data_IF_384020491287
#
_entry.id   IF_384020491287
#
_cell.length_a   1.000
_cell.length_b   1.000
_cell.length_c   1.000
_cell.angle_alpha   90.00
_cell.angle_beta   90.00
_cell.angle_gamma   90.00
#
_symmetry.space_group_name_H-M   'P 1'
#
loop_
_entity.id
_entity.type
_entity.pdbx_description
1 polymer ?
#
# COMPACT_ATOMS: atom_id res chain seq x y z
N UNK A 1 -30.06 45.99 22.88
CA UNK A 1 -28.39 47.08 23.62
C UNK A 1 -27.43 45.78 23.70
N UNK A 2 -26.45 46.08 23.11
CA UNK A 2 -25.08 45.58 23.25
C UNK A 2 -25.04 44.27 22.69
N UNK A 3 -24.20 43.18 22.25
CA UNK A 3 -22.80 44.00 21.27
C UNK A 3 -22.54 42.27 20.53
N UNK A 4 -22.79 42.74 19.15
CA UNK A 4 -21.53 42.63 18.30
C UNK A 4 -20.31 41.68 18.40
N UNK A 5 -20.66 40.70 17.44
CA UNK A 5 -18.85 39.64 16.71
C UNK A 5 -18.63 39.92 15.76
N UNK A 6 -18.15 41.08 14.87
CA UNK A 6 -17.69 40.62 13.30
C UNK A 6 -16.43 40.55 13.56
N UNK A 7 -16.14 39.31 13.03
CA UNK A 7 -14.22 39.35 12.90
C UNK A 7 -14.56 37.75 11.95
N UNK A 8 -13.95 37.34 11.23
CA UNK A 8 -13.73 38.62 9.92
C UNK A 8 -13.87 38.17 8.37
N UNK A 9 -14.27 39.39 7.96
CA UNK A 9 -14.32 38.64 5.91
C UNK A 9 -13.21 39.50 5.91
N UNK A 10 -11.92 39.02 5.62
CA UNK A 10 -10.99 39.49 4.32
C UNK A 10 -9.90 37.89 4.60
N UNK A 11 -10.02 37.77 3.34
CA UNK A 11 -8.62 37.01 2.15
C UNK A 11 -9.10 36.15 1.48
N UNK A 12 -10.44 36.39 0.40
CA UNK A 12 -10.32 35.03 -0.75
C UNK A 12 -10.48 36.08 -2.08
N UNK A 13 -9.47 37.04 -2.57
CA UNK A 13 -9.05 37.20 -3.71
C UNK A 13 -8.18 36.78 -4.04
N UNK A 14 -7.81 35.98 -4.99
CA UNK A 14 -6.65 35.27 -5.78
C UNK A 14 -7.08 34.33 -5.89
N UNK A 15 -8.25 33.55 -6.32
CA UNK A 15 -8.26 32.00 -7.10
C UNK A 15 -9.15 32.78 -8.34
N UNK A 16 -8.33 32.45 -9.56
CA UNK A 16 -9.00 32.78 -10.55
C UNK A 16 -10.08 31.40 -10.66
N UNK A 17 -11.42 31.81 -11.23
CA UNK A 17 -12.82 31.33 -11.92
C UNK A 17 -12.10 30.15 -12.33
N UNK A 18 -12.10 29.12 -11.58
CA UNK A 18 -12.89 27.78 -13.06
C UNK A 18 -14.24 27.29 -12.00
N UNK A 19 -15.30 28.40 -12.64
CA UNK A 19 -16.44 27.97 -12.75
C UNK A 19 -16.81 26.41 -12.96
N UNK A 20 -17.45 25.82 -12.32
CA UNK A 20 -17.85 24.79 -12.32
C UNK A 20 -18.87 24.92 -13.30
N UNK A 21 -18.89 24.34 -14.74
CA UNK A 21 -19.79 24.38 -15.92
C UNK A 21 -21.14 24.16 -14.99
N UNK A 22 -22.09 24.99 -14.90
CA UNK A 22 -23.29 24.62 -14.53
C UNK A 22 -24.06 23.92 -15.90
N UNK A 23 -24.51 22.81 -15.91
CA UNK A 23 -25.23 22.26 -17.18
C UNK A 23 -26.09 23.36 -17.54
N UNK A 24 -26.31 23.74 -18.57
CA UNK A 24 -27.12 24.48 -19.61
C UNK A 24 -28.38 23.90 -19.11
N UNK A 25 -29.23 24.02 -18.54
CA UNK A 25 -30.59 23.79 -18.19
C UNK A 25 -31.03 24.61 -19.22
N UNK A 26 -31.58 23.40 -20.59
CA UNK A 26 -32.65 24.29 -21.86
C UNK A 26 -33.78 24.40 -21.03
N UNK A 27 -34.63 25.71 -21.66
CA UNK A 27 -35.67 25.96 -20.70
C UNK A 27 -36.99 24.71 -21.06
N UNK A 28 -36.84 23.76 -21.04
CA UNK A 28 -37.76 22.54 -21.27
C UNK A 28 -37.56 21.36 -20.35
N UNK A 29 -36.61 21.45 -19.00
CA UNK A 29 -35.78 20.27 -18.30
C UNK A 29 -34.79 19.67 -18.79
N UNK A 30 -35.00 19.22 -19.84
CA UNK A 30 -34.06 18.22 -20.19
C UNK A 30 -32.79 17.99 -20.19
N UNK A 31 -32.13 17.54 -19.13
CA UNK A 31 -30.43 17.44 -19.35
C UNK A 31 -29.71 16.89 -20.25
N UNK A 32 -28.86 17.78 -20.59
CA UNK A 32 -28.25 16.49 -21.38
C UNK A 32 -26.95 15.48 -21.64
N UNK A 33 -27.25 14.44 -21.51
CA UNK A 33 -26.43 13.31 -21.25
C UNK A 33 -25.27 13.04 -22.19
N UNK A 34 -23.74 13.64 -21.26
CA UNK A 34 -22.69 13.71 -21.25
C UNK A 34 -22.28 11.82 -20.97
N UNK A 35 -21.96 11.31 -22.21
CA UNK A 35 -21.87 9.74 -22.34
C UNK A 35 -20.60 9.17 -21.48
N UNK A 36 -20.35 9.54 -19.74
CA UNK A 36 -19.89 8.75 -19.47
C UNK A 36 -20.78 8.28 -17.77
N UNK A 37 -22.03 8.43 -18.21
CA UNK A 37 -23.03 7.57 -17.11
C UNK A 37 -23.22 6.36 -17.41
N UNK A 38 -22.49 5.41 -16.97
CA UNK A 38 -22.72 4.26 -16.53
C UNK A 38 -22.76 4.08 -14.64
N UNK A 39 -23.83 3.58 -14.36
CA UNK A 39 -24.43 3.06 -13.18
C UNK A 39 -24.80 4.35 -12.23
N UNK A 40 -25.92 5.14 -12.76
CA UNK A 40 -26.86 5.59 -11.47
C UNK A 40 -28.09 4.55 -11.56
N UNK A 41 -28.79 4.33 -10.77
CA UNK A 41 -29.76 3.22 -10.84
C UNK A 41 -31.19 4.22 -11.33
N UNK A 42 -31.92 3.40 -12.13
CA UNK A 42 -33.28 4.16 -12.69
C UNK A 42 -34.30 4.80 -11.67
N UNK A 43 -34.21 4.38 -10.67
CA UNK A 43 -35.38 4.74 -9.41
C UNK A 43 -34.88 5.54 -8.74
N UNK A 44 -33.83 6.43 -8.88
CA UNK A 44 -33.57 7.31 -8.22
C UNK A 44 -34.42 8.89 -8.26
N UNK A 45 -34.45 9.93 -7.81
CA UNK A 45 -34.52 10.88 -7.90
C UNK A 45 -33.65 11.61 -8.72
N UNK A 46 -34.32 12.69 -9.42
CA UNK A 46 -32.99 13.62 -9.84
C UNK A 46 -32.19 14.27 -9.54
N UNK A 47 -32.80 14.66 -7.81
CA UNK A 47 -32.11 15.61 -6.52
C UNK A 47 -30.83 14.75 -6.24
N UNK A 48 -31.23 13.14 -6.19
CA UNK A 48 -30.41 11.95 -5.74
C UNK A 48 -29.11 11.75 -6.40
N UNK A 49 -29.49 11.93 -8.27
CA UNK A 49 -28.91 11.77 -9.46
C UNK A 49 -27.96 12.75 -9.13
N UNK A 50 -28.49 13.39 -9.22
CA UNK A 50 -27.75 14.93 -8.74
C UNK A 50 -26.28 15.12 -7.87
N UNK A 51 -26.89 14.78 -6.95
CA UNK A 51 -26.03 14.47 -5.65
C UNK A 51 -25.20 13.65 -5.80
N UNK A 52 -25.11 12.10 -6.61
CA UNK A 52 -24.49 11.56 -6.55
C UNK A 52 -23.28 11.74 -7.39
N UNK A 53 -23.43 12.74 -8.45
CA UNK A 53 -23.06 13.32 -9.71
C UNK A 53 -21.71 14.30 -9.14
N UNK A 54 -22.21 14.44 -8.26
CA UNK A 54 -21.64 16.13 -8.04
C UNK A 54 -20.56 15.39 -6.62
N UNK A 55 -20.71 14.03 -6.32
CA UNK A 55 -19.98 12.92 -5.33
C UNK A 55 -18.89 12.52 -6.02
N UNK A 56 -19.34 12.03 -7.40
CA UNK A 56 -18.21 12.06 -8.23
C UNK A 56 -17.25 12.89 -8.73
N UNK A 57 -17.55 14.01 -9.09
CA UNK A 57 -17.37 15.01 -9.13
C UNK A 57 -15.83 15.50 -7.90
N UNK A 58 -16.20 15.62 -6.81
CA UNK A 58 -15.59 15.64 -5.39
C UNK A 58 -14.68 14.48 -5.18
N UNK A 59 -15.13 13.05 -5.53
CA UNK A 59 -13.47 12.14 -5.68
C UNK A 59 -12.94 12.47 -6.58
N UNK A 60 -13.43 13.11 -7.89
CA UNK A 60 -12.41 13.13 -9.38
C UNK A 60 -11.28 14.34 -8.94
N UNK A 61 -11.90 15.68 -8.13
CA UNK A 61 -10.92 16.59 -7.29
C UNK A 61 -10.47 15.99 -6.18
N UNK A 62 -10.38 15.04 -5.36
CA UNK A 62 -9.50 14.53 -4.32
C UNK A 62 -8.63 13.68 -5.22
N UNK A 63 -8.69 12.79 -5.79
CA UNK A 63 -7.40 12.35 -6.48
C UNK A 63 -7.21 13.21 -7.55
N UNK A 64 -7.71 14.31 -7.99
CA UNK A 64 -6.44 14.88 -8.41
C UNK A 64 -5.33 15.80 -7.15
N UNK A 65 -5.90 16.25 -6.84
CA UNK A 65 -5.03 16.72 -5.23
C UNK A 65 -4.09 15.85 -4.73
N UNK A 66 -4.49 14.64 -4.61
CA UNK A 66 -3.71 13.58 -3.93
C UNK A 66 -2.94 13.25 -5.10
N UNK A 67 -2.97 13.04 -6.45
CA UNK A 67 -2.11 13.16 -6.97
C UNK A 67 -1.26 14.21 -7.34
N UNK A 68 -1.03 15.07 -6.92
CA UNK A 68 -0.17 16.61 -7.15
C UNK A 68 0.60 16.30 -5.64
N UNK A 69 -0.29 16.19 -4.81
CA UNK A 69 0.54 16.81 -3.30
C UNK A 69 1.26 15.28 -2.98
N UNK A 70 1.29 13.86 -3.43
CA UNK A 70 2.19 12.60 -3.47
C UNK A 70 3.31 12.81 -4.94
N UNK A 71 3.01 13.71 -5.80
CA UNK A 71 3.86 13.99 -7.03
C UNK A 71 5.45 15.08 -6.49
N UNK A 72 4.53 15.76 -5.51
CA UNK A 72 5.52 16.94 -4.68
C UNK A 72 6.52 15.99 -3.82
N UNK A 73 5.47 14.76 -3.02
CA UNK A 73 6.53 14.24 -1.70
C UNK A 73 7.56 13.65 -2.39
N UNK A 74 6.73 12.66 -3.90
CA UNK A 74 8.38 12.03 -4.59
C UNK A 74 9.48 12.64 -5.39
N UNK A 75 9.00 13.84 -5.61
CA UNK A 75 10.11 14.46 -6.07
C UNK A 75 11.28 15.17 -4.76
N UNK A 76 10.43 15.47 -3.79
CA UNK A 76 11.22 15.84 -2.78
C UNK A 76 12.20 14.40 -2.31
N UNK A 77 11.48 13.68 -2.02
CA UNK A 77 12.12 12.21 -1.55
C UNK A 77 13.43 11.78 -2.83
N UNK A 78 12.95 12.27 -4.29
CA UNK A 78 13.86 11.70 -5.34
C UNK A 78 15.33 13.03 -5.07
N UNK A 79 15.53 13.82 -5.19
CA UNK A 79 16.15 14.90 -4.38
C UNK A 79 16.92 14.40 -3.59
N UNK A 80 16.39 14.00 -2.09
CA UNK A 80 16.97 13.63 -0.79
C UNK A 80 17.92 12.56 -1.51
N UNK A 81 17.28 11.62 -2.29
CA UNK A 81 18.40 10.50 -2.18
C UNK A 81 19.33 10.31 -3.65
N UNK A 82 18.94 11.74 -4.32
CA UNK A 82 19.81 11.78 -5.46
C UNK A 82 21.72 11.24 -4.75
N UNK A 83 22.11 11.89 -3.94
CA UNK A 83 22.97 12.03 -2.80
C UNK A 83 23.01 11.48 -1.62
N UNK A 84 24.27 10.33 -1.07
CA UNK A 84 23.55 10.13 0.25
C UNK A 84 24.00 11.29 1.17
N UNK A 85 24.40 12.43 0.80
CA UNK A 85 25.03 13.93 1.74
C UNK A 85 23.77 14.29 1.89
N UNK A 86 22.64 14.11 0.88
CA UNK A 86 21.53 15.22 1.00
C UNK A 86 21.03 14.98 1.87
N UNK A 87 20.67 13.48 2.55
CA UNK A 87 19.79 12.52 3.63
C UNK A 87 20.05 13.73 4.80
N UNK A 88 20.83 14.03 5.26
CA UNK A 88 21.12 14.76 6.48
C UNK A 88 21.24 15.91 6.58
N UNK A 89 20.88 16.75 4.90
CA UNK A 89 20.59 18.52 5.08
C UNK A 89 19.40 18.56 5.76
N UNK A 90 19.82 19.83 6.58
CA UNK A 90 18.16 20.60 6.84
C UNK A 90 17.66 20.77 5.41
N UNK A 91 15.74 20.71 5.73
CA UNK A 91 15.44 21.55 4.35
C UNK A 91 15.71 22.86 3.70
N UNK A 92 16.34 23.92 4.83
CA UNK A 92 16.77 24.84 4.17
C UNK A 92 18.24 24.36 3.66
N UNK A 93 19.10 24.36 4.32
CA UNK A 93 20.61 23.59 3.47
C UNK A 93 20.12 22.68 1.78
N UNK A 94 19.08 21.99 2.04
CA UNK A 94 18.60 21.50 0.80
C UNK A 94 18.20 21.87 -0.07
N UNK A 95 17.32 23.01 -0.11
CA UNK A 95 16.98 23.88 -0.62
C UNK A 95 17.73 24.96 -1.30
N UNK A 96 19.15 25.41 -0.58
CA UNK A 96 19.85 26.06 -1.24
C UNK A 96 21.00 25.42 -1.63
N UNK A 97 21.09 23.75 -2.12
CA UNK A 97 21.43 23.08 -2.34
C UNK A 97 20.70 22.84 -3.89
N UNK A 98 19.70 22.86 -3.73
CA UNK A 98 19.10 22.68 -5.28
C UNK A 98 18.98 23.70 -6.03
N UNK A 99 19.09 24.89 -5.60
CA UNK A 99 19.58 26.11 -6.40
C UNK A 99 20.73 26.19 -6.75
N UNK A 100 21.97 25.34 -6.13
CA UNK A 100 23.03 25.51 -7.62
C UNK A 100 23.17 24.29 -8.16
N UNK A 101 22.29 23.20 -7.69
CA UNK A 101 22.31 21.70 -8.49
C UNK A 101 21.28 22.27 -9.51
N UNK A 102 20.30 22.95 -9.90
CA UNK A 102 19.30 23.23 -11.21
C UNK A 102 20.60 24.09 -11.62
N UNK A 103 21.44 24.01 -12.03
CA UNK A 103 22.79 24.69 -12.84
C UNK A 103 23.86 23.61 -13.45
N UNK A 104 23.24 22.38 -12.47
CA UNK A 104 24.70 21.44 -12.97
C UNK A 104 24.64 21.10 -14.70
N UNK A 105 25.76 20.77 -14.76
CA UNK A 105 26.28 19.63 -15.94
C UNK A 105 25.25 18.22 -16.21
N UNK A 106 25.03 17.51 -15.02
CA UNK A 106 24.01 15.81 -14.68
C UNK A 106 22.81 16.58 -15.00
N UNK A 107 23.01 16.51 -15.81
CA UNK A 107 20.97 16.98 -16.32
C UNK A 107 20.06 15.58 -15.87
N UNK A 108 20.83 14.77 -15.24
CA UNK A 108 19.76 14.05 -14.19
C UNK A 108 19.34 14.85 -12.85
N UNK A 109 20.89 15.01 -12.60
CA UNK A 109 20.65 15.85 -10.59
C UNK A 109 19.98 17.24 -11.01
N UNK A 110 20.53 17.79 -12.20
CA UNK A 110 19.51 19.05 -12.79
C UNK A 110 17.97 19.21 -13.06
N UNK A 111 17.74 17.45 -13.54
CA UNK A 111 15.97 17.59 -13.61
C UNK A 111 15.84 17.31 -11.80
N UNK A 112 16.15 16.50 -11.00
CA UNK A 112 15.83 16.61 -9.95
C UNK A 112 15.53 17.61 -8.86
N UNK A 113 16.65 18.40 -8.96
CA UNK A 113 16.99 20.05 -8.48
C UNK A 113 15.29 20.56 -8.89
N UNK A 114 15.30 20.98 -9.73
CA UNK A 114 14.36 21.74 -10.37
C UNK A 114 13.37 20.94 -10.00
N UNK A 115 13.03 19.78 -10.08
CA UNK A 115 11.47 19.15 -9.74
C UNK A 115 11.28 19.45 -8.05
N UNK A 116 12.19 19.05 -7.23
CA UNK A 116 12.13 19.60 -5.69
C UNK A 116 11.94 21.02 -5.40
N UNK A 117 12.50 21.97 -6.11
CA UNK A 117 12.12 23.21 -6.09
C UNK A 117 10.82 23.50 -6.40
N UNK A 118 10.27 22.72 -7.57
CA UNK A 118 9.19 23.24 -7.65
C UNK A 118 7.91 22.71 -6.56
N UNK A 119 7.99 21.44 -6.17
CA UNK A 119 7.75 20.95 -5.14
C UNK A 119 7.58 21.43 -3.88
N UNK A 120 8.81 22.35 -3.33
CA UNK A 120 9.11 23.01 -2.01
C UNK A 120 7.74 23.98 -1.95
N UNK A 121 8.01 24.77 -3.27
CA UNK A 121 7.02 25.81 -3.07
C UNK A 121 5.31 25.53 -3.84
N UNK A 122 5.01 23.99 -4.28
CA UNK A 122 3.52 23.96 -4.19
C UNK A 122 2.86 23.33 -3.38
N UNK A 123 3.73 22.37 -2.27
CA UNK A 123 3.74 21.55 -1.42
C UNK A 123 2.15 22.03 -0.36
N UNK A 124 2.77 23.40 0.18
CA UNK A 124 1.76 24.04 1.14
C UNK A 124 0.76 24.30 0.61
N UNK A 125 0.37 24.40 -0.69
CA UNK A 125 -0.68 24.87 -1.73
C UNK A 125 -1.64 23.90 -2.08
N UNK A 126 -0.77 22.62 -2.86
CA UNK A 126 -1.69 21.21 -2.51
C UNK A 126 -1.64 20.37 -1.73
N UNK A 127 -1.04 21.01 -0.09
CA UNK A 127 -1.71 20.31 0.86
C UNK A 127 -3.50 20.70 1.21
N UNK A 128 -3.35 22.08 1.32
CA UNK A 128 -4.37 22.52 1.40
C UNK A 128 -5.36 22.42 0.71
N UNK A 129 -5.18 22.42 -0.87
CA UNK A 129 -5.79 21.79 -2.36
C UNK A 129 -6.60 20.08 -1.97
N UNK A 130 -5.78 19.22 -1.06
CA UNK A 130 -5.67 17.96 -0.30
C UNK A 130 -6.87 17.72 0.63
N UNK A 131 -6.72 19.23 1.05
CA UNK A 131 -7.53 18.83 2.97
C UNK A 131 -9.29 19.48 1.98
N UNK A 132 -8.99 20.17 1.23
CA UNK A 132 -10.05 21.32 0.72
C UNK A 132 -10.98 20.04 -0.26
N UNK A 133 -10.64 19.48 -0.58
CA UNK A 133 -11.44 18.20 -1.65
C UNK A 133 -11.38 17.13 -0.43
N UNK A 134 -10.60 17.03 0.27
CA UNK A 134 -11.29 16.02 1.45
C UNK A 134 -12.74 16.47 2.20
N UNK A 135 -12.63 17.56 2.11
CA UNK A 135 -13.47 18.64 2.73
C UNK A 135 -14.82 18.38 1.91
N UNK A 136 -14.87 18.54 0.51
CA UNK A 136 -15.84 18.99 -0.54
C UNK A 136 -16.49 17.21 -0.55
N UNK A 137 -15.53 15.99 -0.51
CA UNK A 137 -15.92 14.95 -0.52
C UNK A 137 -17.03 14.61 1.02
N UNK A 138 -16.55 14.43 2.17
CA UNK A 138 -17.33 14.68 3.43
C UNK A 138 -19.07 15.58 2.95
N UNK A 139 -18.65 16.43 2.17
CA UNK A 139 -19.97 17.76 2.37
C UNK A 139 -20.69 16.83 1.08
N UNK A 140 -20.31 16.60 -0.02
CA UNK A 140 -20.91 15.43 -1.04
C UNK A 140 -21.73 14.43 -0.38
N UNK A 141 -21.07 13.54 0.06
CA UNK A 141 -21.34 12.45 1.03
C UNK A 141 -22.69 12.86 1.94
N UNK A 142 -22.47 13.67 2.75
CA UNK A 142 -23.62 14.11 3.75
C UNK A 142 -25.08 14.59 2.97
N UNK A 143 -25.02 15.24 1.46
CA UNK A 143 -25.75 15.75 0.79
C UNK A 143 -26.96 14.52 0.27
N UNK A 144 -25.40 13.75 -0.54
CA UNK A 144 -26.58 12.17 -1.15
C UNK A 144 -27.24 11.26 0.25
N UNK A 145 -26.48 11.63 1.39
CA UNK A 145 -27.32 10.76 2.94
C UNK A 145 -28.73 11.69 3.22
N UNK A 146 -28.43 12.76 2.82
CA UNK A 146 -30.19 13.52 3.46
C UNK A 146 -31.14 13.31 2.13
N UNK A 147 -30.52 13.22 0.93
CA UNK A 147 -31.32 12.64 -0.06
C UNK A 147 -31.47 11.49 -0.22
N UNK A 148 -31.11 10.44 0.55
CA UNK A 148 -31.49 8.98 0.15
C UNK A 148 -32.31 8.78 1.71
N UNK A 149 -32.44 9.84 2.23
CA UNK A 149 -33.28 9.46 3.95
C UNK A 149 -34.56 8.89 3.06
N UNK A 150 -34.91 7.60 3.78
CA UNK A 150 -36.30 7.00 2.97
C UNK A 150 -37.58 7.20 4.36
N UNK A 151 -38.31 6.93 3.97
CA UNK A 151 -39.47 7.22 4.98
C UNK A 151 -39.25 5.75 5.76
N UNK A 152 -40.68 5.86 6.77
CA UNK A 152 -40.71 5.85 7.92
C UNK A 152 -40.54 3.92 8.15
N UNK A 153 -40.96 3.56 7.12
CA UNK A 153 -40.87 1.72 7.04
C UNK A 153 -39.65 1.25 6.12
N UNK A 154 -38.59 2.55 6.72
CA UNK A 154 -37.18 2.00 6.18
C UNK A 154 -35.83 1.49 7.12
N UNK A 155 -36.73 1.54 8.04
CA UNK A 155 -35.49 0.81 9.27
C UNK A 155 -34.99 -0.91 9.00
N UNK A 156 -36.12 -1.87 8.57
CA UNK A 156 -35.38 -2.93 8.07
C UNK A 156 -34.66 -2.51 7.32
N UNK A 157 -34.63 -1.53 6.24
CA UNK A 157 -33.93 -1.94 4.67
C UNK A 157 -32.54 -1.02 4.72
N UNK A 158 -32.63 -0.37 6.01
CA UNK A 158 -30.98 0.15 6.29
C UNK A 158 -30.17 -0.87 7.54
N UNK A 159 -30.97 -1.35 8.15
CA UNK A 159 -29.93 -2.70 8.56
C UNK A 159 -29.60 -3.79 7.72
N UNK A 160 -30.35 -4.05 7.00
CA UNK A 160 -30.09 -4.74 5.59
C UNK A 160 -28.93 -4.68 4.90
N UNK A 161 -28.85 -3.28 4.60
CA UNK A 161 -27.84 -2.82 4.00
C UNK A 161 -26.28 -2.45 4.92
N UNK A 162 -26.78 -2.73 6.26
CA UNK A 162 -25.74 -2.32 7.49
C UNK A 162 -25.11 -4.33 7.86
N UNK A 163 -25.53 -4.70 7.73
CA UNK A 163 -25.57 -6.31 7.95
C UNK A 163 -24.67 -6.78 6.83
N UNK A 164 -25.32 -6.56 5.64
CA UNK A 164 -24.08 -6.55 3.71
C UNK A 164 -22.84 -5.48 3.96
N UNK A 165 -22.96 -4.68 4.45
CA UNK A 165 -21.68 -3.88 4.36
C UNK A 165 -20.95 -5.10 5.60
N UNK A 166 -21.59 -5.29 6.81
CA UNK A 166 -20.36 -6.23 7.92
C UNK A 166 -19.87 -7.11 7.04
N UNK A 167 -21.06 -7.58 6.45
CA UNK A 167 -20.48 -8.89 5.91
C UNK A 167 -19.31 -8.75 4.94
N UNK A 168 -19.11 -8.00 4.34
CA UNK A 168 -17.99 -7.56 3.00
C UNK A 168 -16.90 -7.06 3.84
N UNK A 169 -16.88 -5.87 4.69
CA UNK A 169 -15.67 -5.81 5.58
C UNK A 169 -14.83 -6.65 6.07
N UNK A 170 -15.80 -7.61 6.71
CA UNK A 170 -15.41 -9.01 7.67
C UNK A 170 -14.55 -9.87 6.69
N UNK A 171 -14.94 -10.03 5.46
CA UNK A 171 -14.71 -10.82 3.83
C UNK A 171 -13.42 -9.88 3.89
N UNK A 172 -13.41 -8.40 3.83
CA UNK A 172 -12.39 -8.17 3.32
C UNK A 172 -11.06 -7.71 4.48
N UNK A 173 -11.59 -7.61 5.55
CA UNK A 173 -10.41 -8.68 6.74
C UNK A 173 -9.82 -9.33 6.89
N UNK A 174 -10.54 -10.56 6.70
CA UNK A 174 -9.65 -11.92 6.49
C UNK A 174 -9.27 -12.22 5.30
N UNK A 175 -9.40 -11.73 4.06
CA UNK A 175 -8.42 -11.51 2.91
C UNK A 175 -7.25 -10.45 3.34
N UNK A 176 -7.32 -9.21 4.08
CA UNK A 176 -5.70 -8.66 4.57
C UNK A 176 -4.90 -9.39 5.33
N UNK A 177 -5.74 -10.06 6.93
CA UNK A 177 -4.94 -10.81 7.22
C UNK A 177 -4.80 -12.01 6.70
N UNK A 178 -4.78 -12.51 5.48
CA UNK A 178 -4.29 -13.95 4.98
C UNK A 178 -3.06 -13.56 3.75
N UNK A 179 -3.06 -12.35 3.51
CA UNK A 179 -2.75 -12.08 2.37
C UNK A 179 -0.78 -11.15 3.50
N UNK A 180 -0.99 -10.50 4.49
CA UNK A 180 -0.20 -10.07 5.46
C UNK A 180 0.38 -11.48 6.17
N UNK A 181 0.02 -12.08 6.97
CA UNK A 181 0.63 -13.47 6.96
C UNK A 181 1.55 -14.27 5.46
N UNK A 182 0.92 -14.22 4.48
CA UNK A 182 2.31 -14.53 3.50
C UNK A 182 3.13 -13.69 3.18
N UNK A 183 2.84 -12.20 3.79
CA UNK A 183 3.67 -11.07 3.18
C UNK A 183 4.99 -11.55 4.14
N UNK A 184 4.25 -11.50 5.35
CA UNK A 184 5.19 -11.73 6.74
C UNK A 184 6.16 -13.02 6.71
N UNK A 185 5.57 -14.21 6.19
CA UNK A 185 6.16 -15.48 5.97
C UNK A 185 7.45 -14.91 4.08
N UNK A 186 7.20 -14.56 3.70
CA UNK A 186 7.71 -13.98 2.71
C UNK A 186 9.36 -13.32 3.06
N UNK A 187 8.91 -12.42 3.85
CA UNK A 187 9.56 -10.89 4.79
C UNK A 187 10.69 -12.33 5.67
N UNK A 188 9.82 -13.05 6.30
CA UNK A 188 11.54 -13.97 7.42
C UNK A 188 12.13 -14.78 6.38
N UNK A 189 11.08 -15.61 5.56
CA UNK A 189 12.21 -16.11 4.07
C UNK A 189 13.57 -14.97 3.31
N UNK A 190 13.23 -13.78 3.42
CA UNK A 190 14.25 -13.13 2.56
C UNK A 190 15.21 -12.81 3.55
N UNK A 191 14.85 -12.65 4.73
CA UNK A 191 15.55 -12.65 5.75
C UNK A 191 17.10 -13.95 6.10
N UNK A 192 16.02 -14.18 6.25
CA UNK A 192 16.98 -16.31 6.41
C UNK A 192 17.79 -16.54 4.74
N UNK A 193 17.63 -15.63 3.78
CA UNK A 193 18.50 -15.92 2.76
C UNK A 193 19.22 -14.85 2.64
N UNK A 194 19.33 -13.78 3.31
CA UNK A 194 20.25 -12.70 3.43
C UNK A 194 21.39 -12.93 4.48
N UNK A 195 20.74 -13.51 5.71
CA UNK A 195 22.05 -13.97 6.61
C UNK A 195 22.75 -15.39 5.75
N UNK A 196 22.15 -16.00 5.11
CA UNK A 196 22.54 -17.26 4.47
C UNK A 196 23.72 -16.58 3.51
N UNK A 197 23.79 -15.83 2.73
CA UNK A 197 24.05 -14.94 2.10
C UNK A 197 25.35 -13.82 2.62
N UNK A 198 25.81 -13.84 3.76
CA UNK A 198 26.26 -12.88 4.86
C UNK A 198 27.62 -14.23 5.87
N UNK A 199 26.70 -15.42 5.92
CA UNK A 199 27.17 -16.63 6.32
C UNK A 199 28.02 -16.92 4.95
N UNK A 200 27.70 -17.03 3.88
CA UNK A 200 28.46 -17.89 2.95
C UNK A 200 30.06 -17.36 2.37
N UNK A 201 29.65 -15.79 2.97
CA UNK A 201 30.53 -14.72 2.22
C UNK A 201 31.54 -14.57 3.82
N UNK A 202 31.36 -14.77 4.47
CA UNK A 202 32.08 -15.02 6.03
C UNK A 202 32.73 -16.14 5.91
N UNK A 203 32.58 -17.44 5.22
CA UNK A 203 33.29 -18.77 5.19
C UNK A 203 34.47 -18.71 4.48
N UNK A 204 33.73 -17.79 2.72
CA UNK A 204 34.96 -17.89 1.86
C UNK A 204 36.11 -17.01 2.42
N UNK A 205 35.62 -15.92 3.41
CA UNK A 205 36.83 -15.11 3.96
C UNK A 205 37.86 -15.48 5.12
N UNK A 206 36.96 -16.29 6.14
CA UNK A 206 37.62 -17.06 7.06
C UNK A 206 38.88 -18.03 6.77
N UNK A 207 37.87 -18.71 5.47
CA UNK A 207 38.97 -19.79 4.81
C UNK A 207 39.97 -19.01 3.99
N UNK A 208 40.35 -17.81 3.75
CA UNK A 208 40.84 -17.27 2.67
C UNK A 208 42.17 -16.34 3.82
N UNK A 209 41.71 -15.85 4.87
CA UNK A 209 42.48 -15.65 6.14
C UNK A 209 43.38 -16.78 6.45
N UNK A 210 42.90 -17.30 6.99
CA UNK A 210 43.24 -18.96 7.64
C UNK A 210 44.04 -19.73 6.86
N UNK A 211 43.86 -19.69 5.27
CA UNK A 211 44.84 -20.58 4.88
C UNK A 211 45.75 -20.05 3.63
N UNK A 212 46.00 -18.35 4.21
CA UNK A 212 47.02 -17.53 2.98
C UNK A 212 48.03 -18.04 2.69
N UNK A 213 48.74 -19.07 3.59
CA UNK A 213 49.97 -19.67 3.23
C UNK A 213 49.96 -20.90 1.90
N UNK A 214 49.04 -21.24 1.96
CA UNK A 214 48.55 -22.51 0.90
C UNK A 214 47.94 -21.81 0.02
N UNK A 215 47.73 -20.31 -0.37
CA UNK A 215 47.25 -19.53 -1.52
C UNK A 215 48.07 -20.22 -2.68
N UNK A 216 47.48 -20.11 -4.17
CA UNK A 216 48.08 -20.94 -5.28
C UNK A 216 47.93 -22.58 -5.06
N UNK A 217 47.59 -23.31 -4.23
CA UNK A 217 47.93 -24.44 -4.05
C UNK A 217 46.38 -25.23 -4.64
N UNK A 218 46.62 -26.19 -5.36
CA UNK A 218 45.03 -26.86 -5.97
C UNK A 218 44.32 -26.74 -5.03
N UNK A 219 44.42 -27.58 -3.81
CA UNK A 219 43.39 -27.60 -2.80
C UNK A 219 42.90 -26.16 -2.54
N UNK A 220 43.40 -25.21 -2.12
CA UNK A 220 43.12 -23.92 -1.70
C UNK A 220 42.29 -23.59 -2.90
N UNK A 221 42.53 -23.35 -3.99
CA UNK A 221 41.85 -23.39 -5.18
C UNK A 221 40.11 -23.51 -5.36
N UNK A 222 40.94 -25.26 -5.18
CA UNK A 222 39.48 -25.93 -5.25
C UNK A 222 38.30 -25.40 -4.22
N UNK A 223 38.62 -25.59 -3.45
CA UNK A 223 37.77 -24.88 -2.14
C UNK A 223 37.12 -23.28 -2.51
N UNK A 224 37.86 -22.90 -2.74
CA UNK A 224 37.59 -21.02 -2.90
C UNK A 224 36.57 -21.31 -4.18
N UNK A 225 36.84 -22.36 -4.81
CA UNK A 225 35.63 -22.70 -6.12
C UNK A 225 34.60 -22.68 -5.66
N UNK A 226 34.69 -23.73 -4.91
CA UNK A 226 33.21 -24.58 -4.06
C UNK A 226 32.61 -23.51 -3.04
N UNK A 227 33.52 -22.43 -2.73
CA UNK A 227 32.61 -21.69 -1.36
C UNK A 227 32.23 -20.33 -1.84
N UNK A 228 32.72 -19.92 -3.11
CA UNK A 228 32.59 -19.21 -4.50
C UNK A 228 30.99 -19.75 -4.91
N UNK A 229 31.14 -20.73 -5.66
CA UNK A 229 29.71 -21.43 -6.00
C UNK A 229 28.67 -21.38 -5.19
N UNK A 230 28.78 -21.91 -3.82
CA UNK A 230 27.81 -21.32 -2.63
C UNK A 230 27.68 -19.86 -2.38
N UNK A 231 28.66 -19.27 -2.57
CA UNK A 231 27.99 -17.80 -2.23
C UNK A 231 26.75 -17.53 -3.86
N UNK A 232 27.12 -17.75 -5.44
CA UNK A 232 26.23 -17.63 -6.16
C UNK A 232 24.97 -18.23 -6.08
N UNK A 233 24.73 -19.47 -5.36
CA UNK A 233 23.69 -20.30 -5.08
C UNK A 233 22.83 -19.82 -3.96
N UNK A 234 23.37 -18.96 -3.15
CA UNK A 234 22.83 -17.87 -2.02
C UNK A 234 22.67 -16.80 -2.65
N UNK A 235 22.81 -16.09 -3.49
CA UNK A 235 22.52 -15.20 -4.27
C UNK A 235 21.57 -15.06 -4.77
N UNK A 236 21.31 -16.09 -5.70
CA UNK A 236 20.10 -16.61 -6.26
C UNK A 236 19.00 -16.95 -5.08
N UNK A 237 19.19 -17.56 -4.39
CA UNK A 237 18.16 -18.02 -3.10
C UNK A 237 17.77 -16.74 -2.83
N UNK A 238 18.63 -15.78 -2.38
CA UNK A 238 18.26 -14.21 -1.97
C UNK A 238 17.20 -13.48 -2.79
N UNK A 239 17.35 -13.31 -4.75
CA UNK A 239 17.15 -12.82 -5.48
C UNK A 239 15.52 -13.32 -5.58
N UNK A 240 15.12 -14.75 -5.33
CA UNK A 240 13.88 -15.18 -5.54
C UNK A 240 13.09 -15.39 -4.31
N UNK A 241 13.83 -15.47 -3.14
CA UNK A 241 13.15 -14.19 -1.61
C UNK A 241 12.73 -13.19 -1.94
N UNK A 242 13.40 -12.12 -2.51
CA UNK A 242 13.36 -10.87 -3.06
C UNK A 242 11.67 -10.71 -3.80
N UNK A 243 12.13 -11.18 -4.63
CA UNK A 243 10.59 -11.27 -5.64
C UNK A 243 9.59 -11.40 -4.75
N UNK A 244 9.46 -13.14 -4.28
CA UNK A 244 7.99 -13.70 -3.80
C UNK A 244 7.90 -12.61 -2.51
N UNK A 245 8.76 -12.17 -1.59
CA UNK A 245 8.28 -11.06 -0.69
C UNK A 245 7.46 -9.35 -1.50
N UNK A 246 8.11 -9.30 -2.28
CA UNK A 246 7.68 -8.21 -3.32
C UNK A 246 6.12 -8.52 -3.83
N UNK A 247 5.87 -9.86 -4.69
CA UNK A 247 4.88 -10.08 -4.55
C UNK A 247 3.67 -10.11 -3.57
N UNK A 248 3.73 -10.80 -2.46
CA UNK A 248 3.08 -10.60 -1.84
C UNK A 248 2.68 -9.47 -0.90
N UNK A 249 3.83 -8.24 -0.69
CA UNK A 249 3.80 -7.51 -0.15
C UNK A 249 2.76 -6.16 -1.07
N UNK A 250 2.49 -6.78 -2.32
CA UNK A 250 1.68 -6.03 -3.25
C UNK A 250 0.27 -6.55 -3.01
N UNK A 251 0.18 -7.64 -2.60
CA UNK A 251 -1.30 -8.69 -2.48
C UNK A 251 -1.52 -8.10 -1.27
N UNK A 252 -0.94 -7.81 0.03
CA UNK A 252 -1.30 -7.23 1.19
C UNK A 252 -1.87 -5.85 0.81
N UNK A 253 -0.97 -4.79 0.18
CA UNK A 253 -1.58 -3.33 -0.09
C UNK A 253 -2.59 -3.69 -1.04
N UNK A 254 -2.65 -4.68 -1.78
CA UNK A 254 -4.22 -4.18 -2.52
C UNK A 254 -5.41 -5.05 -1.45
N UNK A 255 -5.01 -6.19 -0.86
CA UNK A 255 -5.81 -6.25 -0.03
C UNK A 255 -6.55 -4.90 1.17
N UNK A 256 -5.46 -4.54 1.71
CA UNK A 256 -5.53 -3.45 2.43
C UNK A 256 -6.45 -2.21 2.11
N UNK A 257 -6.16 -2.15 0.76
CA UNK A 257 -7.06 -1.12 -0.19
C UNK A 257 -8.59 -1.56 -0.49
N UNK A 258 -8.67 -3.01 -0.54
CA UNK A 258 -10.08 -3.63 -0.31
C UNK A 258 -10.66 -3.28 0.99
N UNK A 259 -10.13 -3.44 2.25
CA UNK A 259 -10.58 -3.29 3.29
C UNK A 259 -11.14 -1.98 3.52
N UNK A 260 -9.86 -1.06 3.37
CA UNK A 260 -10.16 0.74 3.42
C UNK A 260 -11.38 1.17 3.18
N UNK A 261 -12.12 0.27 1.45
CA UNK A 261 -12.36 0.79 0.82
C UNK A 261 -14.24 -0.18 1.52
N UNK A 262 -14.16 -0.91 1.84
CA UNK A 262 -15.54 -1.31 2.81
C UNK A 262 -15.50 -0.82 4.00
N UNK A 263 -14.65 -0.33 4.64
CA UNK A 263 -14.66 0.21 6.08
C UNK A 263 -15.11 1.56 5.59
N UNK A 264 -15.61 2.02 4.69
CA UNK A 264 -16.47 3.10 3.97
C UNK A 264 -17.64 3.02 3.75
N UNK A 265 -17.80 1.77 3.14
CA UNK A 265 -19.01 1.28 2.81
C UNK A 265 -19.81 1.29 4.46
N UNK A 266 -19.25 0.40 5.21
CA UNK A 266 -19.43 0.25 6.65
C UNK A 266 -19.90 1.65 6.96
N UNK A 267 -18.92 2.40 7.64
CA UNK A 267 -19.19 3.45 7.91
C UNK A 267 -20.78 4.40 7.66
N UNK A 268 -20.34 4.39 6.31
CA UNK A 268 -21.65 5.01 5.43
C UNK A 268 -22.71 4.17 5.73
N UNK A 269 -23.49 2.84 6.23
CA UNK A 269 -24.32 2.02 6.34
C UNK A 269 -24.56 2.18 7.68
N UNK A 270 -23.48 2.57 8.61
CA UNK A 270 -23.75 2.79 9.92
C UNK A 270 -24.55 3.61 10.92
N UNK A 271 -23.71 4.83 9.86
CA UNK A 271 -24.28 6.51 9.69
C UNK A 271 -25.48 6.52 9.32
N UNK A 272 -26.13 5.86 8.38
CA UNK A 272 -27.15 5.82 7.72
C UNK A 272 -28.28 5.10 8.60
N UNK A 273 -27.97 3.74 9.29
CA UNK A 273 -29.19 3.30 10.15
C UNK A 273 -28.62 4.05 11.35
N UNK A 274 -27.90 4.77 11.84
CA UNK A 274 -28.46 5.59 13.09
C UNK A 274 -29.27 7.11 12.85
N UNK A 275 -28.81 7.63 11.52
CA UNK A 275 -29.76 8.87 11.29
C UNK A 275 -31.33 8.42 10.94
N UNK A 276 -31.94 7.02 10.81
CA UNK A 276 -32.59 6.30 10.70
C UNK A 276 -33.73 5.91 11.61
N UNK A 277 -32.68 6.41 12.98
CA UNK A 277 -33.33 6.13 14.48
C UNK A 277 -33.30 4.21 14.12
N UNK A 278 -32.39 3.70 13.72
CA UNK A 278 -32.46 1.91 13.59
C UNK A 278 -31.85 1.60 15.38
N UNK A 279 -31.50 0.94 15.69
CA UNK A 279 -31.06 0.32 16.67
C UNK A 279 -29.89 -0.71 15.97
N UNK A 280 -28.67 0.28 16.34
CA UNK A 280 -27.06 0.13 15.83
C UNK A 280 -26.39 -0.28 17.06
N UNK A 281 -26.72 -1.02 18.61
CA UNK A 281 -26.35 -1.31 19.64
C UNK A 281 -25.29 -3.02 19.38
N UNK A 282 -26.07 -3.70 18.58
CA UNK A 282 -25.31 -4.72 18.51
C UNK A 282 -23.87 -4.48 17.31
N UNK A 283 -23.78 -3.29 16.78
CA UNK A 283 -22.88 -3.11 15.74
C UNK A 283 -21.09 -2.34 15.89
N UNK A 284 -20.60 -3.21 15.95
CA UNK A 284 -19.16 -2.47 16.16
C UNK A 284 -18.80 -0.54 15.38
N UNK A 285 -18.46 0.26 16.21
CA UNK A 285 -18.25 1.54 15.77
C UNK A 285 -17.18 1.29 14.48
N UNK A 286 -17.48 2.17 13.40
CA UNK A 286 -16.64 1.87 12.81
C UNK A 286 -14.59 2.54 12.98
N UNK A 287 -14.86 3.61 13.92
CA UNK A 287 -13.72 3.72 14.73
C UNK A 287 -13.07 2.19 15.41
N UNK A 288 -13.75 1.66 16.22
CA UNK A 288 -13.46 0.54 16.74
C UNK A 288 -13.17 -0.59 15.64
N UNK A 289 -12.93 -0.61 14.46
CA UNK A 289 -13.00 -1.51 13.26
C UNK A 289 -11.34 -1.19 12.73
N UNK A 290 -11.39 0.22 12.87
CA UNK A 290 -10.04 0.77 12.18
C UNK A 290 -8.95 0.04 12.35
N UNK A 291 -7.86 -0.69 11.36
CA UNK A 291 -6.89 -1.55 12.03
C UNK A 291 -5.76 -0.21 12.61
N UNK A 292 -5.07 -0.53 13.78
CA UNK A 292 -3.56 0.03 14.40
C UNK A 292 -2.86 0.43 13.45
N UNK A 293 -1.53 1.33 12.85
CA UNK A 293 -0.36 1.07 12.55
C UNK A 293 0.46 -0.09 12.96
N UNK A 294 -0.24 -0.40 14.05
CA UNK A 294 1.16 -1.52 14.96
C UNK A 294 0.70 -3.10 14.52
N UNK A 295 -0.69 -3.12 13.77
CA UNK A 295 -1.02 -4.38 13.53
C UNK A 295 -0.64 -5.55 12.93
N UNK A 296 0.37 -4.20 11.60
CA UNK A 296 0.44 -5.34 10.32
C UNK A 296 2.13 -4.57 10.05
N UNK A 297 2.97 -5.36 11.31
CA UNK A 297 4.29 -4.80 11.04
C UNK A 297 5.12 -6.38 11.16
N UNK A 298 5.69 -6.69 9.81
CA UNK A 298 6.74 -7.57 9.16
C UNK A 298 7.69 -7.62 10.68
N UNK A 299 8.16 -9.00 10.13
CA UNK A 299 8.89 -9.77 11.11
C UNK A 299 8.81 -10.11 13.12
N UNK A 300 7.64 -8.95 13.26
CA UNK A 300 6.97 -9.61 14.39
C UNK A 300 5.71 -10.30 14.39
N UNK A 301 5.73 -11.21 15.54
CA UNK A 301 4.83 -12.26 15.42
C UNK A 301 3.51 -11.99 15.69
N UNK A 302 2.95 -12.04 14.14
CA UNK A 302 2.08 -11.44 13.76
C UNK A 302 1.01 -12.59 14.05
N UNK A 303 -0.05 -12.52 14.95
CA UNK A 303 -1.03 -13.51 15.75
C UNK A 303 -2.24 -13.18 14.74
N UNK A 304 -2.41 -14.16 13.34
CA UNK A 304 -3.70 -13.98 12.47
C UNK A 304 -4.97 -13.90 13.53
N UNK A 305 -6.32 -13.65 13.35
CA UNK A 305 -7.52 -13.83 13.75
C UNK A 305 -7.76 -15.63 13.78
N UNK A 306 -8.38 -16.31 14.79
CA UNK A 306 -8.16 -17.90 14.95
C UNK A 306 -8.78 -18.52 13.40
N UNK A 307 -9.13 -17.90 12.37
CA UNK A 307 -9.75 -18.41 11.32
C UNK A 307 -8.64 -18.57 10.45
N UNK A 308 -7.83 -17.74 10.46
CA UNK A 308 -6.69 -17.43 9.18
C UNK A 308 -5.52 -18.15 9.66
N UNK A 309 -5.20 -19.65 8.63
CA UNK A 309 -3.93 -20.63 8.94
C UNK A 309 -3.62 -19.53 7.35
N UNK A 310 -2.08 -19.52 7.80
CA UNK A 310 -1.05 -19.25 6.73
C UNK A 310 -0.75 -20.48 5.77
N UNK A 311 -1.34 -20.29 4.03
CA UNK A 311 -0.51 -21.20 3.05
C UNK A 311 1.11 -21.88 3.90
N UNK A 312 0.58 -22.98 3.29
CA UNK A 312 2.32 -23.84 3.99
C UNK A 312 3.30 -22.83 3.52
N UNK A 313 4.71 -22.49 3.98
CA UNK A 313 5.13 -21.86 3.37
C UNK A 313 6.07 -23.53 2.29
N UNK A 314 6.27 -22.69 1.12
CA UNK A 314 7.14 -23.54 -0.16
C UNK A 314 8.19 -23.81 0.71
N UNK A 315 8.67 -24.65 0.38
CA UNK A 315 10.12 -25.72 0.73
C UNK A 315 11.29 -24.50 1.60
N UNK A 316 10.98 -24.94 2.85
CA UNK A 316 12.48 -24.24 3.18
C UNK A 316 14.08 -24.37 2.28
N UNK A 317 14.60 -23.37 1.82
CA UNK A 317 15.83 -23.69 1.32
C UNK A 317 16.63 -24.86 1.72
N UNK A 318 17.49 -25.60 1.52
CA UNK A 318 18.08 -26.71 1.98
C UNK A 318 19.13 -26.04 2.96
N UNK A 319 19.35 -26.72 4.08
CA UNK A 319 20.32 -26.02 5.14
C UNK A 319 21.80 -25.99 4.03
N UNK A 320 22.55 -24.65 4.05
CA UNK A 320 24.13 -25.28 3.59
C UNK A 320 24.55 -26.61 4.49
N UNK A 321 25.01 -27.10 3.80
CA UNK A 321 25.83 -27.99 4.41
C UNK A 321 26.69 -27.44 6.01
N UNK A 322 26.42 -27.91 6.72
CA UNK A 322 27.68 -27.93 8.05
C UNK A 322 29.02 -28.70 8.06
N UNK A 323 29.58 -27.61 7.22
CA UNK A 323 31.17 -28.13 7.22
C UNK A 323 31.71 -28.54 8.60
N UNK A 324 31.25 -29.34 8.69
CA UNK A 324 32.26 -30.02 10.10
C UNK A 324 33.71 -29.59 9.94
N UNK A 325 34.76 -28.69 10.90
CA UNK A 325 36.31 -28.44 10.21
C UNK A 325 36.98 -30.35 10.69
N UNK A 326 37.44 -30.60 9.66
CA UNK A 326 38.32 -31.74 10.10
C UNK A 326 37.71 -33.26 10.05
N UNK A 327 37.30 -33.68 8.62
CA UNK A 327 37.79 -35.22 7.79
C UNK A 327 38.26 -34.93 6.91
N UNK A 328 39.39 -35.77 6.26
CA UNK A 328 39.10 -36.10 4.70
C UNK A 328 39.17 -37.20 4.80
N UNK A 329 38.14 -37.38 3.88
CA UNK A 329 38.52 -38.91 2.92
C UNK A 329 36.45 -39.07 2.87
N UNK A 330 35.64 -39.87 2.08
CA UNK A 330 35.56 -40.70 1.05
C UNK A 330 34.30 -40.24 0.16
N UNK A 331 34.92 -39.99 -0.99
CA UNK A 331 33.65 -40.19 -1.97
C UNK A 331 33.25 -41.71 -2.24
N UNK A 332 31.74 -41.54 -2.65
CA UNK A 332 31.05 -42.55 -3.59
C UNK A 332 30.00 -43.13 -2.38
N UNK A 333 28.12 -42.82 -2.68
CA UNK A 333 27.39 -43.44 -2.32
C UNK A 333 25.92 -43.47 -2.17
N UNK A 334 24.98 -43.63 -2.52
CA UNK A 334 23.73 -43.90 -2.49
C UNK A 334 22.31 -42.35 -2.20
N UNK A 335 21.17 -42.53 -2.38
CA UNK A 335 20.92 -43.08 -3.44
C UNK A 335 19.66 -42.45 -3.60
N UNK A 336 19.31 -42.16 -5.58
CA UNK A 336 18.23 -41.62 -5.63
C UNK A 336 17.69 -42.93 -5.73
N UNK A 337 16.21 -43.05 -5.16
CA UNK A 337 15.07 -43.98 -5.60
C UNK A 337 13.87 -43.10 -4.53
N UNK A 338 12.97 -42.67 -6.36
CA UNK A 338 11.20 -42.84 -6.14
C UNK A 338 10.62 -42.44 -4.91
N UNK A 339 9.90 -41.27 -5.90
CA UNK A 339 8.50 -41.04 -5.47
C UNK A 339 7.54 -40.32 -6.70
N UNK A 340 7.23 -41.14 -7.79
CA UNK A 340 6.01 -40.58 -8.27
C UNK A 340 4.82 -41.37 -7.91
N UNK A 341 3.90 -40.65 -7.53
CA UNK A 341 2.62 -41.20 -7.47
C UNK A 341 1.63 -40.00 -8.25
N UNK A 342 0.94 -40.42 -9.07
CA UNK A 342 -0.06 -40.32 -10.22
C UNK A 342 -1.10 -41.60 -10.13
N UNK A 343 -1.88 -41.71 -9.76
CA UNK A 343 -3.80 -42.46 -10.01
C UNK A 343 -3.71 -43.25 -10.82
N UNK A 344 -4.22 -44.59 -10.32
CA UNK A 344 -5.44 -44.39 -11.00
C UNK A 344 -6.34 -45.60 -10.79
N UNK A 345 -7.43 -45.41 -10.29
CA UNK A 345 -8.51 -45.64 -9.49
C UNK A 345 -9.26 -46.54 -10.82
N UNK A 346 -9.21 -47.53 -11.28
CA UNK A 346 -10.49 -48.86 -11.81
C UNK A 346 -11.03 -49.94 -11.20
N UNK A 347 -11.90 -50.14 -11.13
CA UNK A 347 -12.39 -51.39 -10.68
C UNK A 347 -12.21 -52.65 -10.94
N UNK A 348 -12.55 -53.63 -10.54
CA UNK A 348 -12.15 -55.24 -11.02
C UNK A 348 -12.62 -56.08 -9.82
#
# INVERSE_FOLDING_TARGET
AIAAFAAGATLLAGFAMATPAMAEVKADGTLVKNAALTTVKSDDSDAVKGARYSLTQAYTAYETAKTKFDGDNTAIDAYKEAKPEYKNYSDAALKAQAEKDKTDQDATLKGKAVAYLAAVDSLATDAQALDSAKNGVASAEDHVVELTKPAPDSKRSVLAKLDDAKEKLDKAQEAKDKAFAEADAAFNAKHEAENSLKSAQRALKDYQDENAKDKGSRAYNAEVARLTKEINEAKEALSAAKTKFNDADKAFKEAAGKFAKALTEYAGAYKNAQLSKADVSAYPTPASLAPLATDYKYGVNFVPSATVQPGKPGAKPGKPGAAQPGKAGAANGAAAAGAKTEVENKNG
#
